data_IF_377958037596
#
_entry.id   IF_377958037596
#
_cell.length_a   1.000
_cell.length_b   1.000
_cell.length_c   1.000
_cell.angle_alpha   90.00
_cell.angle_beta   90.00
_cell.angle_gamma   90.00
#
_symmetry.space_group_name_H-M   'P 1'
#
loop_
_entity.id
_entity.type
_entity.pdbx_description
1 polymer ?
#
# COMPACT_ATOMS: atom_id res chain seq x y z
N UNK A 1 -3.92 9.78 -31.08
CA UNK A 1 -2.83 8.12 -30.49
C UNK A 1 -1.30 8.40 -30.29
N UNK A 2 -1.62 9.03 -28.88
CA UNK A 2 -0.18 8.58 -28.24
C UNK A 2 0.03 7.36 -28.09
N UNK A 3 1.79 6.67 -28.66
CA UNK A 3 1.78 5.80 -28.76
C UNK A 3 2.62 5.13 -26.79
N UNK A 4 1.83 4.47 -25.73
CA UNK A 4 2.23 4.26 -24.46
C UNK A 4 3.50 3.53 -24.61
N UNK A 5 4.56 4.02 -24.90
CA UNK A 5 5.68 3.76 -24.34
C UNK A 5 5.76 3.74 -22.54
N UNK A 6 5.57 2.30 -22.98
CA UNK A 6 6.10 1.50 -21.20
C UNK A 6 7.54 2.02 -21.16
N UNK A 7 7.34 3.20 -20.03
CA UNK A 7 8.58 3.82 -19.17
C UNK A 7 9.00 2.59 -18.45
N UNK A 8 8.15 1.61 -17.72
CA UNK A 8 8.85 0.14 -16.74
C UNK A 8 9.11 -1.25 -17.88
N UNK A 9 10.53 -1.65 -17.53
CA UNK A 9 10.55 -2.73 -17.41
C UNK A 9 10.38 -4.08 -16.44
N UNK A 10 10.09 -4.95 -16.97
CA UNK A 10 9.74 -5.77 -16.05
C UNK A 10 11.43 -6.81 -16.11
N UNK A 11 12.04 -7.22 -14.81
CA UNK A 11 13.06 -7.71 -14.76
C UNK A 11 12.75 -8.75 -13.60
N UNK A 12 13.93 -9.69 -13.61
CA UNK A 12 13.95 -10.98 -12.57
C UNK A 12 14.17 -10.12 -11.12
N UNK A 13 13.22 -10.38 -10.27
CA UNK A 13 13.42 -9.76 -9.21
C UNK A 13 14.93 -10.61 -8.56
N UNK A 14 15.68 -9.89 -7.43
CA UNK A 14 16.44 -10.36 -6.44
C UNK A 14 15.95 -10.70 -5.36
N UNK A 15 16.85 -11.68 -4.21
CA UNK A 15 16.47 -11.78 -2.92
C UNK A 15 16.42 -10.14 -2.34
N UNK A 16 17.26 -9.64 -2.38
CA UNK A 16 17.62 -8.05 -1.80
C UNK A 16 16.30 -7.49 -1.86
N UNK A 17 15.86 -7.01 -3.25
CA UNK A 17 14.63 -6.43 -3.82
C UNK A 17 13.25 -7.15 -3.19
N UNK A 18 13.43 -8.49 -3.21
CA UNK A 18 12.08 -9.24 -2.02
C UNK A 18 12.40 -8.32 -0.39
N UNK A 19 13.54 -8.63 -0.07
CA UNK A 19 13.51 -8.17 1.76
C UNK A 19 13.39 -6.37 1.54
N UNK A 20 13.75 -5.95 0.76
CA UNK A 20 13.66 -4.62 0.85
C UNK A 20 11.89 -3.87 0.54
N UNK A 21 11.16 -4.46 -0.60
CA UNK A 21 9.88 -4.47 -0.29
C UNK A 21 9.04 -5.22 0.51
N UNK A 22 9.42 -5.87 1.96
CA UNK A 22 8.14 -6.55 2.38
C UNK A 22 9.00 -5.68 3.46
N UNK A 23 10.08 -5.50 3.86
CA UNK A 23 10.14 -4.31 5.33
C UNK A 23 9.69 -3.04 4.99
N UNK A 24 9.64 -2.33 3.64
CA UNK A 24 9.26 -0.91 3.52
C UNK A 24 7.35 -1.04 3.75
N UNK A 25 6.82 -2.10 2.64
CA UNK A 25 5.63 -2.50 3.43
C UNK A 25 4.98 -2.68 4.67
N UNK A 26 5.69 -3.20 5.41
CA UNK A 26 5.60 -3.81 6.97
C UNK A 26 5.50 -1.99 7.45
N UNK A 27 6.25 -1.55 7.24
CA UNK A 27 6.81 -0.01 7.78
C UNK A 27 5.32 0.67 7.56
N UNK A 28 5.47 1.08 5.64
CA UNK A 28 4.43 2.05 5.79
C UNK A 28 2.86 0.99 6.23
N UNK A 29 2.75 -0.25 5.78
CA UNK A 29 1.30 -0.46 6.80
C UNK A 29 0.85 -0.11 8.26
N UNK A 30 1.90 -0.49 8.78
CA UNK A 30 1.65 0.05 10.59
C UNK A 30 1.97 1.31 10.63
N UNK A 31 2.24 2.47 10.02
CA UNK A 31 2.61 3.98 10.05
C UNK A 31 1.38 4.08 9.49
N UNK A 32 0.67 3.68 8.49
CA UNK A 32 -0.70 3.98 7.89
C UNK A 32 -2.05 3.66 8.87
N UNK A 33 -1.64 2.44 9.77
CA UNK A 33 -2.35 1.80 10.89
C UNK A 33 -2.85 2.72 12.24
N UNK A 34 -1.43 2.79 12.66
CA UNK A 34 -0.94 2.92 13.90
C UNK A 34 -1.19 4.39 14.54
N UNK A 35 -0.73 5.29 13.61
CA UNK A 35 0.08 6.60 13.22
C UNK A 35 1.26 6.92 14.56
N UNK A 36 1.97 5.39 14.66
CA UNK A 36 3.06 5.62 15.32
C UNK A 36 4.20 5.46 14.66
N UNK A 37 5.11 7.17 15.07
CA UNK A 37 6.35 7.31 14.92
C UNK A 37 7.58 6.54 14.81
N UNK A 38 8.31 5.79 14.27
CA UNK A 38 9.32 5.13 14.08
C UNK A 38 9.89 4.44 15.12
N UNK A 39 9.32 3.11 15.15
CA UNK A 39 9.98 2.29 16.05
C UNK A 39 11.40 1.68 15.29
N UNK A 40 11.68 1.63 16.54
CA UNK A 40 13.21 0.72 16.32
C UNK A 40 13.49 -0.17 15.26
N UNK A 41 13.95 0.07 14.13
CA UNK A 41 14.09 -0.89 12.53
C UNK A 41 15.32 -1.97 14.02
N UNK A 42 14.30 -3.49 13.10
CA UNK A 42 15.07 -4.18 13.76
C UNK A 42 15.83 -4.68 12.36
N UNK A 43 16.96 -4.59 12.65
CA UNK A 43 18.19 -4.52 11.45
C UNK A 43 18.25 -6.65 10.50
N UNK A 44 17.37 -6.46 9.82
CA UNK A 44 17.33 -7.45 8.92
C UNK A 44 18.18 -7.67 7.47
N UNK A 45 19.32 -8.87 7.62
CA UNK A 45 19.92 -9.02 6.83
C UNK A 45 19.71 -10.25 5.91
N UNK A 46 19.85 -10.58 4.85
CA UNK A 46 19.18 -12.05 4.05
C UNK A 46 20.42 -13.35 4.68
N UNK A 47 21.10 -13.25 5.40
CA UNK A 47 21.84 -14.10 6.67
C UNK A 47 20.83 -14.75 8.07
N UNK A 48 19.89 -13.29 8.28
CA UNK A 48 19.16 -13.76 9.04
C UNK A 48 17.73 -14.41 9.55
N UNK A 49 17.84 -15.56 10.49
CA UNK A 49 16.75 -16.40 10.74
C UNK A 49 15.70 -15.79 10.00
N UNK A 50 14.44 -16.58 9.31
CA UNK A 50 13.59 -16.07 9.27
C UNK A 50 12.37 -15.77 9.89
N UNK A 51 12.92 -15.87 11.22
CA UNK A 51 11.60 -15.57 12.05
C UNK A 51 12.16 -14.00 12.89
N UNK A 52 13.17 -13.53 12.28
CA UNK A 52 13.87 -11.78 12.19
C UNK A 52 12.97 -11.28 11.15
N UNK A 53 12.87 -11.64 10.15
CA UNK A 53 12.11 -11.15 9.29
C UNK A 53 10.81 -10.71 10.19
N UNK A 54 9.69 -12.07 9.86
CA UNK A 54 8.48 -11.61 10.68
C UNK A 54 8.56 -10.70 11.70
N UNK A 55 9.29 -11.27 12.91
CA UNK A 55 9.64 -9.99 14.10
C UNK A 55 9.47 -8.69 13.51
N UNK A 56 10.59 -8.53 13.14
CA UNK A 56 10.67 -7.28 11.85
C UNK A 56 9.36 -6.52 11.59
N UNK A 57 9.07 -7.44 10.98
CA UNK A 57 7.59 -7.13 10.11
C UNK A 57 6.26 -6.78 11.13
N UNK A 58 6.38 -7.25 12.16
CA UNK A 58 5.33 -7.95 13.15
C UNK A 58 4.14 -8.56 12.64
N UNK A 59 4.95 -9.66 12.52
CA UNK A 59 3.77 -10.66 11.49
C UNK A 59 3.87 -12.04 12.51
N UNK A 60 3.14 -12.12 13.44
CA UNK A 60 3.58 -13.51 14.23
C UNK A 60 2.63 -14.37 14.19
N UNK A 61 1.51 -14.55 13.17
CA UNK A 61 0.35 -15.38 12.92
C UNK A 61 0.37 -15.80 11.39
N UNK A 62 0.58 -16.79 11.47
CA UNK A 62 0.72 -17.73 10.08
C UNK A 62 -0.26 -17.09 8.91
N UNK A 63 -1.42 -16.90 9.13
CA UNK A 63 -2.08 -16.41 8.82
C UNK A 63 -2.14 -15.03 7.78
N UNK A 64 -1.76 -14.04 8.93
CA UNK A 64 -1.47 -12.63 8.60
C UNK A 64 -0.28 -13.08 7.76
N UNK A 65 0.99 -13.85 8.17
CA UNK A 65 1.78 -13.72 6.97
C UNK A 65 1.85 -14.02 5.67
N UNK A 66 0.85 -15.25 5.50
CA UNK A 66 0.32 -15.60 4.58
C UNK A 66 -0.27 -14.13 3.76
N UNK A 67 -1.62 -13.39 4.59
CA UNK A 67 -2.35 -12.33 3.97
C UNK A 67 -1.26 -11.16 3.30
N UNK A 68 -0.66 -10.95 4.56
CA UNK A 68 0.37 -9.73 4.09
C UNK A 68 1.36 -9.76 3.24
N UNK A 69 2.31 -10.68 3.43
CA UNK A 69 3.52 -11.17 2.03
C UNK A 69 2.81 -11.24 0.99
N UNK A 70 1.81 -11.79 0.31
CA UNK A 70 0.97 -11.86 -0.82
C UNK A 70 0.84 -10.99 -1.60
N UNK A 71 0.27 -10.36 -0.24
CA UNK A 71 -0.67 -8.98 -1.02
C UNK A 71 0.22 -7.66 -1.48
N UNK A 72 1.89 -7.56 -0.54
CA UNK A 72 2.73 -6.84 -0.16
C UNK A 72 3.10 -7.34 -1.67
N UNK A 73 3.65 -8.47 -1.80
CA UNK A 73 4.60 -8.62 -3.29
C UNK A 73 3.19 -8.84 -4.23
N UNK A 74 2.55 -9.05 -4.23
CA UNK A 74 1.60 -9.18 -5.29
C UNK A 74 1.48 -10.88 -6.28
N UNK A 75 1.34 -11.83 -5.20
CA UNK A 75 1.49 -13.05 -5.37
C UNK A 75 0.02 -13.38 -5.66
N UNK A 76 0.11 -14.86 -6.66
CA UNK A 76 -1.37 -15.46 -6.68
C UNK A 76 -0.85 -16.15 -5.29
N UNK A 77 -2.36 -17.01 -5.44
CA UNK A 77 -2.46 -18.00 -4.35
C UNK A 77 -1.32 -19.35 -4.67
N UNK A 78 -2.00 -19.19 -6.23
CA UNK A 78 -0.68 -20.25 -6.39
C UNK A 78 0.86 -20.51 -6.35
N UNK A 79 0.91 -19.30 -6.39
CA UNK A 79 2.55 -18.90 -6.45
C UNK A 79 2.80 -18.74 -5.18
N UNK A 80 2.53 -17.83 -4.30
CA UNK A 80 2.08 -18.89 -2.46
C UNK A 80 2.20 -19.75 -2.30
N UNK A 81 1.36 -20.78 -2.29
CA UNK A 81 1.34 -22.28 -1.82
C UNK A 81 2.54 -22.69 -2.56
N UNK A 82 3.27 -22.22 -3.56
CA UNK A 82 4.58 -22.76 -3.89
C UNK A 82 5.80 -22.29 -3.33
N UNK A 83 5.19 -21.21 -2.85
CA UNK A 83 6.72 -20.81 -2.28
C UNK A 83 6.83 -21.90 -0.66
N UNK A 84 5.51 -21.45 0.26
CA UNK A 84 5.61 -22.01 1.19
C UNK A 84 5.71 -23.94 1.08
N UNK A 85 5.64 -24.15 0.08
CA UNK A 85 5.43 -25.91 -0.16
C UNK A 85 6.83 -26.28 -0.83
N UNK A 86 7.50 -26.76 0.57
CA UNK A 86 9.11 -27.31 0.46
C UNK A 86 9.88 -27.41 1.31
N UNK A 87 11.13 -27.74 1.30
CA UNK A 87 11.82 -27.72 2.14
C UNK A 87 11.72 -26.82 3.25
N UNK A 88 11.65 -27.08 4.86
CA UNK A 88 11.63 -25.61 5.65
C UNK A 88 12.87 -25.22 5.09
N UNK A 89 12.33 -23.66 5.40
CA UNK A 89 13.08 -22.40 5.20
C UNK A 89 13.69 -21.88 6.63
N UNK A 90 15.02 -21.80 7.23
CA UNK A 90 15.68 -21.04 7.69
C UNK A 90 15.92 -19.82 8.04
N UNK A 91 16.53 -19.31 7.01
CA UNK A 91 16.95 -18.00 6.72
C UNK A 91 16.32 -17.11 5.86
N UNK A 92 16.02 -15.95 6.08
CA UNK A 92 15.74 -14.80 5.31
C UNK A 92 16.00 -15.21 3.53
N UNK A 93 17.22 -15.25 3.05
CA UNK A 93 17.80 -16.01 1.98
C UNK A 93 16.81 -17.00 1.61
N UNK A 94 16.57 -17.69 2.04
CA UNK A 94 15.69 -18.76 1.48
C UNK A 94 14.30 -18.83 1.06
N UNK A 95 14.08 -17.74 2.07
CA UNK A 95 12.60 -17.03 1.66
C UNK A 95 12.35 -15.92 0.29
N UNK A 96 13.32 -14.74 0.10
CA UNK A 96 13.40 -14.29 -0.77
C UNK A 96 13.75 -14.81 -1.74
N UNK A 97 14.77 -15.34 -2.03
CA UNK A 97 15.46 -16.68 -2.96
C UNK A 97 14.00 -17.00 -3.95
N UNK A 98 13.20 -18.29 -2.75
CA UNK A 98 12.23 -18.73 -3.57
C UNK A 98 10.92 -17.84 -3.96
N UNK A 99 10.75 -16.57 -3.83
CA UNK A 99 10.01 -15.52 -3.85
C UNK A 99 10.31 -14.66 -5.17
N UNK A 100 11.99 -14.71 -5.27
CA UNK A 100 12.30 -13.17 -6.57
C UNK A 100 12.06 -14.41 -7.53
N UNK A 101 12.31 -15.79 -7.14
CA UNK A 101 12.08 -16.70 -8.90
C UNK A 101 10.34 -16.34 -9.24
N UNK A 102 9.77 -15.73 -8.45
CA UNK A 102 7.93 -16.06 -9.03
C UNK A 102 7.60 -14.32 -9.13
N UNK A 103 8.68 -13.63 -9.48
CA UNK A 103 8.22 -12.02 -8.73
C UNK A 103 9.29 -11.46 -10.13
N UNK A 104 8.68 -10.60 -10.77
CA UNK A 104 9.50 -9.18 -11.76
C UNK A 104 10.07 -8.13 -10.51
N UNK A 105 10.68 -7.25 -10.87
CA UNK A 105 11.05 -6.07 -10.24
C UNK A 105 10.59 -4.75 -11.52
N UNK A 106 10.13 -4.14 -11.47
CA UNK A 106 9.63 -3.22 -11.77
C UNK A 106 11.24 -2.03 -12.09
N UNK A 107 11.80 -1.84 -13.44
CA UNK A 107 13.17 -1.05 -14.14
C UNK A 107 12.76 -0.23 -14.78
N UNK A 108 13.32 1.00 -14.32
CA UNK A 108 12.59 2.44 -15.30
C UNK A 108 13.49 2.72 -16.23
N UNK A 109 12.98 2.80 -17.60
CA UNK A 109 13.79 2.70 -18.50
C UNK A 109 14.62 4.63 -18.44
N UNK A 110 15.54 4.75 -18.75
CA UNK A 110 16.66 5.73 -18.87
C UNK A 110 16.17 6.50 -19.97
N UNK A 111 15.76 7.75 -20.19
CA UNK A 111 15.41 8.64 -20.90
C UNK A 111 16.57 9.46 -21.13
N UNK A 112 16.62 9.94 -22.44
CA UNK A 112 17.54 11.01 -22.56
C UNK A 112 16.95 12.11 -23.60
N UNK A 113 17.06 12.75 -22.66
CA UNK A 113 16.58 14.37 -22.96
C UNK A 113 17.77 15.49 -23.81
N UNK A 114 17.65 15.84 -24.64
CA UNK A 114 18.21 17.11 -25.18
C UNK A 114 20.17 15.96 -25.25
N UNK A 115 20.28 15.09 -25.22
CA UNK A 115 21.19 14.31 -25.56
C UNK A 115 22.15 13.91 -24.17
N UNK A 116 21.10 13.97 -23.00
CA UNK A 116 21.65 13.70 -21.47
C UNK A 116 20.45 12.75 -21.17
N UNK A 117 21.33 11.86 -20.44
CA UNK A 117 20.02 10.89 -19.70
C UNK A 117 19.62 11.46 -18.40
N UNK A 118 18.54 11.91 -17.90
CA UNK A 118 17.86 12.31 -16.77
C UNK A 118 17.18 11.27 -15.73
N UNK A 119 17.77 10.93 -14.63
CA UNK A 119 17.41 9.89 -14.06
C UNK A 119 15.99 10.41 -13.18
N UNK A 120 16.12 11.53 -12.89
CA UNK A 120 14.69 12.30 -12.24
C UNK A 120 13.94 12.60 -13.32
N UNK A 121 14.13 12.70 -14.40
CA UNK A 121 12.63 13.20 -15.57
C UNK A 121 12.38 11.72 -15.67
N UNK A 122 13.17 10.37 -15.35
CA UNK A 122 12.53 9.15 -16.51
C UNK A 122 11.96 8.86 -15.73
N UNK A 123 12.33 8.92 -13.97
CA UNK A 123 11.68 8.03 -13.21
C UNK A 123 9.84 9.41 -12.96
N UNK A 124 10.50 10.72 -12.87
CA UNK A 124 8.57 11.43 -13.25
C UNK A 124 8.51 10.15 -14.40
N UNK A 125 8.27 10.22 -15.64
CA UNK A 125 7.67 9.68 -16.75
C UNK A 125 7.23 8.10 -16.33
N UNK A 126 8.08 7.25 -15.16
CA UNK A 126 7.68 5.89 -14.61
C UNK A 126 5.96 5.98 -13.85
N UNK A 127 6.53 6.95 -13.01
CA UNK A 127 5.38 7.56 -12.39
C UNK A 127 4.45 7.56 -13.07
N UNK A 128 4.50 8.47 -13.96
CA UNK A 128 3.30 9.12 -15.05
C UNK A 128 2.39 8.18 -15.64
N UNK A 129 3.29 7.14 -16.22
CA UNK A 129 2.92 5.63 -16.83
C UNK A 129 2.17 5.06 -15.93
N UNK A 130 2.38 4.68 -14.64
CA UNK A 130 1.84 4.16 -13.28
C UNK A 130 0.35 4.65 -13.05
N UNK A 131 0.31 5.95 -12.78
CA UNK A 131 -0.73 6.52 -12.76
C UNK A 131 -1.59 6.82 -13.48
N UNK A 132 -1.35 6.47 -15.05
CA UNK A 132 -2.16 6.27 -16.21
C UNK A 132 -2.32 5.30 -16.54
N UNK A 133 -1.83 4.26 -16.22
CA UNK A 133 -2.25 2.94 -16.08
C UNK A 133 -3.39 2.38 -15.18
N UNK A 134 -3.42 3.39 -13.72
CA UNK A 134 -4.47 3.13 -13.04
C UNK A 134 -5.52 4.10 -12.96
N UNK A 135 -5.82 4.53 -14.41
CA UNK A 135 -6.74 5.08 -15.00
C UNK A 135 -7.29 6.84 -14.54
N UNK A 136 -5.94 7.19 -13.62
CA UNK A 136 -5.65 8.94 -13.36
C UNK A 136 -5.37 9.65 -14.78
N UNK A 137 -6.26 10.70 -14.97
CA UNK A 137 -5.87 11.90 -15.76
C UNK A 137 -4.49 12.28 -15.49
N UNK A 138 -3.66 11.94 -16.44
CA UNK A 138 -2.22 12.58 -16.05
C UNK A 138 -2.00 13.94 -17.43
N UNK A 139 -3.04 14.28 -17.88
CA UNK A 139 -2.73 15.41 -18.68
C UNK A 139 -2.22 16.56 -18.15
N UNK A 140 -2.60 17.30 -16.93
CA UNK A 140 -1.95 18.34 -16.07
C UNK A 140 -0.83 18.25 -14.93
N UNK A 141 -0.69 16.41 -15.45
CA UNK A 141 0.30 16.17 -14.06
C UNK A 141 1.71 16.48 -14.61
N UNK A 142 2.71 17.71 -13.86
CA UNK A 142 3.49 18.19 -14.27
C UNK A 142 4.64 18.05 -13.06
N UNK A 143 5.97 18.30 -13.01
CA UNK A 143 6.58 18.05 -12.12
C UNK A 143 6.31 18.55 -10.90
N UNK A 144 6.05 19.84 -10.94
CA UNK A 144 5.83 21.20 -9.98
C UNK A 144 4.04 20.98 -9.64
N UNK A 145 3.60 19.94 -10.04
CA UNK A 145 2.30 20.40 -9.19
C UNK A 145 2.51 18.98 -8.41
N UNK A 146 1.30 19.88 -6.83
CA UNK A 146 1.29 18.73 -5.96
C UNK A 146 0.72 17.56 -6.14
N UNK A 147 1.77 16.75 -4.87
CA UNK A 147 1.53 15.85 -4.70
C UNK A 147 0.15 14.95 -3.79
N UNK A 148 -0.20 16.06 -3.14
CA UNK A 148 -1.08 15.87 -1.82
C UNK A 148 -2.87 15.85 -2.46
N UNK A 149 -3.17 15.82 -3.36
CA UNK A 149 -4.31 15.61 -4.04
C UNK A 149 -4.26 14.66 -4.38
N UNK A 150 -3.33 14.14 -5.45
CA UNK A 150 -3.37 12.71 -5.83
C UNK A 150 -2.79 11.91 -5.13
N UNK A 151 -2.23 11.62 -3.73
CA UNK A 151 -2.34 10.56 -2.77
C UNK A 151 -3.10 10.64 -2.05
N UNK A 152 -4.24 11.54 -1.87
CA UNK A 152 -5.07 11.41 -1.17
C UNK A 152 -6.17 10.51 -1.91
N UNK A 153 -6.03 10.73 -2.66
CA UNK A 153 -7.16 9.79 -3.83
C UNK A 153 -6.65 8.63 -4.13
N UNK A 154 -5.16 8.28 -4.34
CA UNK A 154 -4.57 7.43 -5.13
C UNK A 154 -3.78 6.49 -3.92
N UNK A 155 -3.66 6.98 -2.69
CA UNK A 155 -3.31 6.45 -1.36
C UNK A 155 -2.42 5.00 -1.51
N UNK A 156 -3.00 3.74 -2.41
CA UNK A 156 -2.41 2.59 -2.42
C UNK A 156 -1.96 2.37 -3.65
N UNK A 157 -1.70 3.47 -5.03
CA UNK A 157 -1.42 3.16 -5.92
C UNK A 157 0.55 3.74 -5.42
N UNK A 158 0.19 4.84 -4.91
CA UNK A 158 1.78 5.48 -4.31
C UNK A 158 2.25 4.67 -3.02
N UNK A 159 1.58 3.66 -2.18
CA UNK A 159 2.02 2.29 -1.36
C UNK A 159 2.54 1.22 -1.59
N UNK A 160 1.84 1.02 -3.83
CA UNK A 160 2.02 -0.06 -4.41
C UNK A 160 2.55 0.04 -4.92
N UNK A 161 2.40 -0.16 -6.18
CA UNK A 161 3.49 0.44 -7.35
C UNK A 161 4.45 0.99 -7.32
N UNK A 162 4.37 2.42 -6.68
CA UNK A 162 4.82 3.62 -7.01
C UNK A 162 6.08 2.90 -5.88
N UNK A 163 6.00 2.85 -4.58
CA UNK A 163 6.83 2.28 -3.58
C UNK A 163 8.03 1.72 -4.11
N UNK A 164 7.39 0.35 -4.76
CA UNK A 164 7.69 -0.50 -5.21
C UNK A 164 9.05 0.00 -6.33
N UNK A 165 8.93 1.12 -7.19
CA UNK A 165 10.18 1.31 -7.87
C UNK A 165 11.55 1.72 -6.84
N UNK A 166 11.57 2.09 -5.87
CA UNK A 166 12.48 2.05 -4.68
C UNK A 166 12.42 2.23 -3.54
N UNK A 167 12.09 0.18 -3.27
CA UNK A 167 11.37 -0.27 -1.81
C UNK A 167 12.85 0.68 -0.69
N UNK A 168 12.11 1.01 0.35
CA UNK A 168 12.80 1.60 1.55
C UNK A 168 12.98 3.28 1.24
N UNK A 169 12.47 3.73 0.01
CA UNK A 169 13.04 4.85 -0.69
C UNK A 169 12.00 6.03 0.24
N UNK A 170 10.55 5.58 0.07
CA UNK A 170 9.68 6.65 0.41
C UNK A 170 10.03 6.77 2.19
N UNK A 171 9.39 7.95 2.72
CA UNK A 171 8.95 8.71 4.26
C UNK A 171 7.92 7.63 4.61
N UNK A 172 7.91 7.58 5.98
CA UNK A 172 6.84 6.86 6.81
C UNK A 172 5.35 7.93 6.07
N UNK A 173 4.28 7.38 5.72
CA UNK A 173 3.10 8.03 5.66
C UNK A 173 2.61 8.32 6.45
N UNK A 174 2.46 9.99 7.06
CA UNK A 174 1.14 10.23 7.84
C UNK A 174 -0.33 10.58 7.27
N UNK A 175 -1.17 9.69 7.46
CA UNK A 175 -2.83 9.77 7.27
C UNK A 175 -3.13 10.12 8.41
N UNK A 176 -3.99 11.63 8.29
CA UNK A 176 -4.99 12.24 8.93
C UNK A 176 -6.22 11.81 8.31
N UNK A 177 -7.05 10.87 9.11
CA UNK A 177 -8.73 10.54 8.90
C UNK A 177 -9.26 11.75 9.62
N UNK A 178 -10.34 12.19 8.97
CA UNK A 178 -11.14 12.96 9.24
C UNK A 178 -11.78 12.42 10.65
N UNK A 179 -11.88 13.62 11.69
CA UNK A 179 -12.18 13.12 13.21
C UNK A 179 -13.78 12.77 12.66
N UNK A 180 -14.67 13.14 12.39
CA UNK A 180 -16.05 12.80 12.57
C UNK A 180 -16.97 11.17 12.69
N UNK A 181 -16.18 10.51 11.19
CA UNK A 181 -16.57 9.44 11.06
C UNK A 181 -16.26 7.58 11.20
N UNK A 182 -15.66 7.49 12.18
CA UNK A 182 -15.19 6.11 12.26
C UNK A 182 -15.90 5.33 13.09
N UNK A 183 -16.35 6.34 14.25
CA UNK A 183 -16.90 5.71 15.75
C UNK A 183 -18.11 6.42 15.94
N UNK A 184 -19.06 7.90 15.41
CA UNK A 184 -20.07 8.14 15.63
C UNK A 184 -21.50 7.32 15.05
N UNK A 185 -21.30 6.71 13.90
CA UNK A 185 -22.55 5.91 13.33
C UNK A 185 -22.59 4.82 13.72
N UNK A 186 -21.51 4.39 14.19
CA UNK A 186 -21.27 3.11 14.93
C UNK A 186 -22.10 3.67 16.28
N UNK A 187 -21.33 4.05 17.17
CA UNK A 187 -22.19 4.09 17.76
C UNK A 187 -22.84 4.57 18.15
N UNK A 188 -24.14 5.51 17.40
CA UNK A 188 -25.08 5.86 17.23
C UNK A 188 -25.98 4.93 17.04
N UNK A 189 -25.92 3.92 15.81
CA UNK A 189 -26.30 2.48 15.82
C UNK A 189 -26.26 1.38 17.04
N UNK A 190 -25.41 1.24 17.20
CA UNK A 190 -25.16 0.66 18.81
C UNK A 190 -26.54 1.25 19.97
N UNK A 191 -26.36 2.48 20.02
CA UNK A 191 -27.41 3.18 21.14
C UNK A 191 -29.06 2.91 20.66
N UNK A 192 -29.09 3.28 19.32
CA UNK A 192 -30.39 3.47 18.57
C UNK A 192 -30.81 1.71 19.00
N UNK A 193 -29.88 0.82 18.83
CA UNK A 193 -30.48 -0.73 18.65
C UNK A 193 -30.87 -0.72 20.50
N UNK A 194 -29.74 -0.46 21.32
CA UNK A 194 -30.26 -0.16 22.88
C UNK A 194 -31.95 0.20 23.53
N UNK A 195 -31.67 1.46 22.59
CA UNK A 195 -32.96 2.36 22.97
C UNK A 195 -34.52 1.83 22.55
N UNK A 196 -34.24 1.13 21.21
CA UNK A 196 -35.56 0.50 20.44
C UNK A 196 -35.68 -0.93 21.00
N UNK A 197 -34.72 -1.33 20.92
CA UNK A 197 -35.37 -3.30 21.04
C UNK A 197 -35.86 -3.08 22.34
N UNK A 198 -36.26 -2.94 23.51
CA UNK A 198 -37.00 -3.08 25.21
C UNK A 198 -38.17 -2.68 24.08
N UNK A 199 -38.31 -1.32 23.34
CA UNK A 199 -40.06 -1.22 22.84
C UNK A 199 -40.71 -1.76 22.05
N UNK A 200 -39.57 -2.66 21.16
CA UNK A 200 -40.49 -3.98 20.56
C UNK A 200 -41.28 -4.60 20.76
N UNK A 201 -40.66 -5.46 22.10
CA UNK A 201 -41.14 -6.18 22.85
C UNK A 201 -42.97 -5.75 23.00
N UNK A 202 -43.07 -4.59 23.08
CA UNK A 202 -44.52 -3.93 23.31
C UNK A 202 -45.45 -4.18 22.25
N UNK A 203 -44.97 -3.82 21.17
CA UNK A 203 -45.48 -3.14 19.99
C UNK A 203 -45.91 -4.54 18.73
N UNK A 204 -44.92 -5.61 18.83
CA UNK A 204 -45.60 -6.56 17.78
C UNK A 204 -44.26 -7.08 16.78
N UNK A 205 -44.61 -7.97 15.47
CA UNK A 205 -43.88 -8.37 14.90
C UNK A 205 -43.03 -7.41 13.91
N UNK A 206 -44.34 -6.36 13.45
CA UNK A 206 -43.71 -5.30 12.68
C UNK A 206 -42.69 -4.20 13.08
N UNK A 207 -42.80 -3.67 14.26
CA UNK A 207 -41.91 -2.75 14.47
C UNK A 207 -40.13 -3.58 14.62
N UNK A 208 -40.30 -4.86 15.32
CA UNK A 208 -38.56 -5.69 15.23
C UNK A 208 -38.35 -5.45 13.67
N UNK A 209 -39.16 -5.58 12.65
CA UNK A 209 -38.76 -5.65 11.20
C UNK A 209 -38.70 -4.39 10.84
N UNK A 210 -38.92 -2.94 11.67
CA UNK A 210 -38.69 -2.15 10.91
C UNK A 210 -37.18 -1.64 11.80
N UNK A 211 -36.96 -2.11 13.19
CA UNK A 211 -35.87 -1.59 13.75
C UNK A 211 -34.49 -2.70 13.22
N UNK A 212 -34.99 -4.00 12.39
CA UNK A 212 -34.05 -4.53 11.71
C UNK A 212 -33.73 -3.99 10.59
N UNK A 213 -34.77 -3.09 9.59
CA UNK A 213 -33.94 -2.68 8.30
C UNK A 213 -33.67 -1.52 8.51
N UNK A 214 -33.94 -0.66 9.84
CA UNK A 214 -32.71 0.39 9.89
C UNK A 214 -31.69 0.52 10.41
N UNK A 215 -31.66 -0.88 10.90
CA UNK A 215 -29.90 -1.00 11.57
C UNK A 215 -29.20 -1.50 10.56
N UNK A 216 -29.75 -2.75 9.67
CA UNK A 216 -29.58 -2.85 8.39
C UNK A 216 -28.99 -1.53 7.76
N UNK A 217 -29.74 -0.48 6.76
CA UNK A 217 -29.43 0.74 6.48
C UNK A 217 -28.30 1.43 7.31
N UNK A 218 -28.26 1.73 8.86
CA UNK A 218 -27.12 2.23 9.36
C UNK A 218 -25.82 1.92 9.69
N UNK A 219 -26.21 0.31 9.45
CA UNK A 219 -24.71 -1.05 8.79
C UNK A 219 -23.86 -0.52 7.83
N UNK A 220 -25.24 -0.79 6.65
CA UNK A 220 -24.36 -0.38 5.49
C UNK A 220 -23.89 1.37 5.32
N UNK A 221 -24.83 1.95 6.15
CA UNK A 221 -24.12 3.31 5.70
C UNK A 221 -22.91 3.33 6.76
N UNK A 222 -22.41 2.76 7.89
CA UNK A 222 -21.02 3.11 8.64
C UNK A 222 -20.01 2.17 7.47
N UNK A 223 -20.43 0.77 6.91
CA UNK A 223 -19.46 -0.10 6.19
C UNK A 223 -19.33 0.40 4.91
N UNK A 224 -20.26 1.85 4.50
CA UNK A 224 -20.17 2.40 3.05
C UNK A 224 -19.13 3.78 2.90
N UNK A 225 -18.98 4.58 4.91
CA UNK A 225 -17.82 5.02 4.66
C UNK A 225 -16.46 4.66 5.16
N UNK A 226 -16.42 3.31 4.90
CA UNK A 226 -14.98 3.51 5.48
C UNK A 226 -14.15 3.75 4.08
N UNK A 227 -14.73 3.42 3.04
CA UNK A 227 -13.70 4.38 1.94
C UNK A 227 -14.11 5.91 1.55
N UNK A 228 -13.88 6.55 2.71
CA UNK A 228 -13.36 8.20 2.37
C UNK A 228 -12.42 8.34 2.16
N UNK A 229 -11.85 9.03 1.34
CA UNK A 229 -10.60 9.73 1.03
C UNK A 229 -10.08 10.03 2.37
N UNK A 230 -8.55 9.91 2.55
CA UNK A 230 -8.28 10.72 3.82
C UNK A 230 -8.12 12.43 3.80
N UNK A 231 -8.27 12.84 5.45
CA UNK A 231 -8.35 14.17 5.09
C UNK A 231 -7.01 15.08 4.67
N UNK A 232 -6.12 14.25 4.68
CA UNK A 232 -4.52 14.39 4.83
C UNK A 232 -3.48 13.57 4.86
N UNK A 233 -2.68 13.24 3.81
CA UNK A 233 -2.07 12.98 3.56
C UNK A 233 -0.40 13.32 3.46
N UNK A 234 0.45 12.85 4.12
CA UNK A 234 1.62 13.12 3.96
C UNK A 234 3.48 12.55 3.67
N UNK A 235 3.93 12.10 2.85
CA UNK A 235 5.09 11.20 3.21
C UNK A 235 6.55 12.34 3.23
N UNK A 236 6.30 12.48 4.74
CA UNK A 236 7.51 13.18 5.37
C UNK A 236 7.83 14.64 4.68
N UNK A 237 8.54 15.37 4.17
CA UNK A 237 8.48 16.67 3.78
C UNK A 237 7.79 16.96 2.27
N UNK A 238 7.75 15.41 1.68
CA UNK A 238 7.46 15.56 -0.35
C UNK A 238 6.16 16.64 -0.40
N UNK A 239 6.56 17.15 -1.34
CA UNK A 239 5.67 18.46 -1.41
C UNK A 239 5.12 18.34 -3.21
N UNK A 240 6.02 18.07 -4.01
CA UNK A 240 5.50 17.98 -5.27
C UNK A 240 6.58 16.65 -6.10
N UNK A 241 5.47 16.37 -7.29
CA UNK A 241 6.46 15.50 -8.21
C UNK A 241 7.74 14.89 -8.37
N UNK A 242 8.45 16.43 -8.27
CA UNK A 242 9.84 16.53 -8.51
C UNK A 242 10.11 16.09 -7.77
N UNK A 243 10.27 16.19 -6.24
CA UNK A 243 10.86 15.80 -5.16
C UNK A 243 10.78 14.18 -5.10
N UNK A 244 8.96 13.85 -4.90
CA UNK A 244 9.17 12.20 -5.60
C UNK A 244 10.38 12.07 -6.16
N UNK A 245 10.28 12.46 -7.53
CA UNK A 245 10.93 11.94 -8.76
C UNK A 245 12.67 11.57 -8.12
N UNK A 246 12.81 12.61 -7.89
CA UNK A 246 14.25 12.97 -7.37
C UNK A 246 14.85 11.88 -6.16
N UNK A 247 13.78 11.55 -5.22
CA UNK A 247 13.65 10.72 -4.12
C UNK A 247 13.76 9.20 -4.80
N UNK A 248 12.97 8.75 -6.03
CA UNK A 248 13.04 8.15 -6.21
C UNK A 248 14.63 7.19 -7.21
N UNK A 249 14.73 8.19 -7.96
CA UNK A 249 16.05 8.44 -8.79
C UNK A 249 16.95 7.98 -7.95
N UNK A 250 17.39 8.39 -6.54
CA UNK A 250 18.38 7.81 -5.61
C UNK A 250 18.10 6.08 -5.65
N UNK A 251 17.42 5.44 -5.39
CA UNK A 251 17.61 4.39 -5.13
C UNK A 251 17.04 3.08 -5.97
N UNK A 252 15.60 3.89 -7.39
CA UNK A 252 15.71 2.39 -8.23
C UNK A 252 16.17 2.25 -9.44
N UNK A 253 16.27 1.18 -9.61
CA UNK A 253 17.13 0.70 -10.80
C UNK A 253 17.00 1.37 -12.12
N UNK A 254 18.16 1.83 -12.85
CA UNK A 254 17.74 1.98 -13.97
C UNK A 254 18.62 1.09 -15.24
N UNK A 255 17.67 0.92 -16.28
CA UNK A 255 18.22 -0.03 -17.55
C UNK A 255 18.51 1.13 -19.02
N UNK A 256 19.03 1.22 -19.57
CA UNK A 256 19.23 2.14 -20.66
C UNK A 256 18.58 0.86 -21.91
#
# INVERSE_FOLDING_TARGET
MQQTSSSLIEAPATPEYVLEVLLDQSRQEWSKSLNISEEEEIPVTLDSPLDTLFEACQLYDSALISIFTKNWLGLSESDWTQVVSGPQMHTVRDFCERIAVRMTMPVISLETFIGRTCRPASAFLAIRSLLQEAGVDVADVAPSTSLSKLTRQHLDLFLGPIAKLAPGGLPTVRVKRPVCDTNWIGTAAILFYLLLCPLSVGYGTAAYLLCMFLLACLVIAAYGTKERDPARVRFGNLRTFRDLSELIAQRAVFRV
#
